data_IF_662879307239
#
_entry.id   IF_662879307239
#
_cell.length_a   1.000
_cell.length_b   1.000
_cell.length_c   1.000
_cell.angle_alpha   90.00
_cell.angle_beta   90.00
_cell.angle_gamma   90.00
#
_symmetry.space_group_name_H-M   'P 1'
#
loop_
_entity.id
_entity.type
_entity.pdbx_description
1 polymer ?
#
# COMPACT_ATOMS: atom_id res chain seq x y z
N UNK A 1 -4.39 -17.29 3.31
CA UNK A 1 -4.34 -17.33 1.85
C UNK A 1 -4.71 -15.64 1.77
N UNK A 2 -4.14 -14.73 0.90
CA UNK A 2 -3.93 -13.80 0.70
C UNK A 2 -5.47 -13.34 -0.41
N UNK A 3 -5.91 -14.22 -0.62
CA UNK A 3 -7.49 -14.62 -1.17
C UNK A 3 -8.39 -14.13 -0.31
N UNK A 4 -8.37 -14.18 0.72
CA UNK A 4 -9.77 -14.33 1.71
C UNK A 4 -10.19 -12.83 1.92
N UNK A 5 -9.74 -11.65 1.02
CA UNK A 5 -10.15 -10.61 1.62
C UNK A 5 -11.44 -10.62 1.08
N UNK A 6 -11.90 -9.66 2.11
CA UNK A 6 -13.75 -9.21 1.28
C UNK A 6 -13.09 -7.79 0.74
N UNK A 7 -12.83 -7.05 1.65
CA UNK A 7 -12.68 -5.24 1.21
C UNK A 7 -11.83 -4.81 2.35
N UNK A 8 -11.46 -3.83 1.71
CA UNK A 8 -10.50 -3.21 2.25
C UNK A 8 -11.03 -1.50 2.05
N UNK A 9 -10.73 -0.74 3.46
CA UNK A 9 -10.78 0.34 3.60
C UNK A 9 -10.27 1.59 4.40
N UNK A 10 -10.08 2.51 4.03
CA UNK A 10 -9.21 3.30 4.89
C UNK A 10 -10.18 4.05 6.04
N UNK A 11 -9.47 4.39 6.76
CA UNK A 11 -10.37 4.92 7.88
C UNK A 11 -9.25 6.13 8.43
N UNK A 12 -9.69 7.30 7.81
CA UNK A 12 -8.62 8.61 8.10
C UNK A 12 -8.58 9.07 9.49
N UNK A 13 -9.56 8.50 10.18
CA UNK A 13 -9.38 8.83 12.06
C UNK A 13 -8.17 7.88 12.49
N UNK A 14 -8.34 6.70 12.11
CA UNK A 14 -7.00 6.24 12.63
C UNK A 14 -5.95 5.86 11.48
N UNK A 15 -6.24 6.64 10.52
CA UNK A 15 -4.72 6.22 9.98
C UNK A 15 -4.31 5.07 9.14
N UNK A 16 -5.73 3.90 9.20
CA UNK A 16 -5.41 2.60 9.13
C UNK A 16 -6.09 1.95 7.93
N UNK A 17 -5.31 1.21 7.15
CA UNK A 17 -6.64 0.29 5.94
C UNK A 17 -7.31 -0.97 7.09
N UNK A 18 -8.34 -0.66 7.46
CA UNK A 18 -9.21 -1.92 7.71
C UNK A 18 -9.51 -3.18 6.92
N UNK A 19 -9.54 -4.00 6.67
CA UNK A 19 -9.22 -5.31 6.24
C UNK A 19 -9.97 -6.01 6.66
N UNK A 20 -11.67 -6.70 5.93
CA UNK A 20 -12.16 -7.79 6.16
C UNK A 20 -11.94 -8.56 5.64
N UNK A 21 -12.16 -9.61 6.09
CA UNK A 21 -11.02 -11.20 5.71
C UNK A 21 -12.57 -12.23 5.55
N UNK A 22 -12.73 -13.43 4.89
CA UNK A 22 -13.91 -13.90 4.10
C UNK A 22 -14.27 -14.87 5.62
N UNK A 23 -13.67 -15.43 6.60
CA UNK A 23 -13.85 -15.68 8.04
C UNK A 23 -14.58 -15.15 8.89
N UNK A 24 -14.98 -13.39 8.52
CA UNK A 24 -15.20 -12.75 9.79
C UNK A 24 -14.21 -11.87 10.34
N UNK A 25 -12.71 -12.22 10.53
CA UNK A 25 -11.95 -11.48 10.87
C UNK A 25 -11.43 -10.21 10.51
N UNK A 26 -11.14 -9.10 11.10
CA UNK A 26 -10.37 -8.08 10.48
C UNK A 26 -9.06 -7.56 11.02
N UNK A 27 -8.44 -7.37 10.13
CA UNK A 27 -7.02 -6.62 10.22
C UNK A 27 -6.65 -5.58 10.02
N UNK A 28 -6.32 -4.09 11.05
CA UNK A 28 -5.97 -2.93 10.37
C UNK A 28 -4.58 -2.83 10.32
N UNK A 29 -4.22 -2.22 9.32
CA UNK A 29 -3.19 -1.68 8.87
C UNK A 29 -2.81 -0.02 9.38
N UNK A 30 -1.62 0.22 9.69
CA UNK A 30 -1.28 1.29 10.32
C UNK A 30 -0.01 1.97 8.91
N UNK A 31 -0.94 2.74 8.72
CA UNK A 31 -0.43 3.24 7.11
C UNK A 31 0.94 4.31 7.67
N UNK A 32 0.81 4.55 8.72
CA UNK A 32 2.27 5.37 8.76
C UNK A 32 3.20 4.41 9.57
N UNK A 33 2.87 3.18 10.19
CA UNK A 33 4.12 2.87 10.05
C UNK A 33 4.83 1.96 8.72
N UNK A 34 3.41 1.64 8.30
CA UNK A 34 3.94 1.42 6.46
C UNK A 34 5.18 2.24 5.82
N UNK A 35 4.49 3.57 6.07
CA UNK A 35 5.35 4.39 5.91
C UNK A 35 6.56 4.77 5.91
N UNK A 36 6.91 5.06 7.89
CA UNK A 36 7.86 4.56 8.22
C UNK A 36 8.58 3.26 7.56
N UNK A 37 7.92 2.30 7.34
CA UNK A 37 9.21 0.88 6.69
C UNK A 37 9.48 1.09 5.67
N UNK A 38 9.02 1.49 4.50
CA UNK A 38 9.00 1.51 3.39
C UNK A 38 9.40 2.44 2.30
N UNK A 39 8.79 3.34 2.79
CA UNK A 39 8.63 4.52 1.72
C UNK A 39 10.10 5.41 2.17
N UNK A 40 11.36 5.86 1.60
CA UNK A 40 12.32 6.15 1.20
C UNK A 40 12.44 7.25 0.99
N UNK A 41 11.47 7.85 -0.14
CA UNK A 41 11.60 9.53 -0.39
C UNK A 41 9.90 9.60 -0.03
N UNK A 42 9.96 11.32 -0.73
CA UNK A 42 8.48 11.53 -0.84
C UNK A 42 8.10 11.21 -2.14
N UNK A 43 8.82 10.52 -3.10
CA UNK A 43 7.81 9.97 -4.35
C UNK A 43 7.36 8.72 -4.20
N UNK A 44 7.46 7.77 -3.17
CA UNK A 44 7.22 6.55 -2.55
C UNK A 44 6.49 7.12 -1.66
N UNK A 45 6.39 7.77 -0.58
CA UNK A 45 5.26 8.06 -0.11
C UNK A 45 3.89 8.45 -0.54
N UNK A 46 4.33 9.38 -1.61
CA UNK A 46 3.13 9.99 -2.62
C UNK A 46 2.56 8.50 -3.27
N UNK A 47 3.40 7.65 -3.63
CA UNK A 47 2.98 6.36 -4.14
C UNK A 47 2.03 5.97 -3.10
N UNK A 48 2.73 5.26 -1.80
CA UNK A 48 1.71 4.85 -0.77
C UNK A 48 0.07 5.25 -1.10
N UNK A 49 0.41 6.81 -0.66
CA UNK A 49 -1.24 7.59 -0.65
C UNK A 49 -1.77 7.26 -1.62
N UNK A 50 -0.93 7.30 -3.06
CA UNK A 50 -1.80 6.77 -3.83
C UNK A 50 -2.63 5.71 -3.60
N UNK A 51 -1.89 4.24 -3.41
CA UNK A 51 -2.70 3.22 -3.33
C UNK A 51 -3.85 3.39 -2.09
N UNK A 52 -3.48 4.13 -1.22
CA UNK A 52 -4.77 4.08 0.30
C UNK A 52 -5.94 4.25 -0.21
N UNK A 53 -5.73 5.78 -1.34
CA UNK A 53 -6.92 6.40 -1.29
C UNK A 53 -7.44 6.11 -2.87
N UNK A 54 -7.04 5.07 -3.43
CA UNK A 54 -7.44 4.95 -5.04
C UNK A 54 -7.30 3.37 -5.03
N UNK A 55 -6.79 2.55 -4.30
CA UNK A 55 -6.90 1.27 -4.42
C UNK A 55 -5.85 0.59 -3.25
N UNK A 56 -6.75 0.38 -2.09
CA UNK A 56 -6.45 -0.17 -0.57
C UNK A 56 -6.16 -1.46 -0.92
N UNK A 57 -7.31 -2.42 -1.61
CA UNK A 57 -7.09 -3.95 -2.06
C UNK A 57 -5.33 -3.76 -2.71
N UNK A 58 -5.02 -3.29 -3.32
CA UNK A 58 -3.73 -3.38 -4.11
C UNK A 58 -2.44 -2.98 -2.90
N UNK A 59 -3.17 -1.98 -2.24
CA UNK A 59 -2.11 -1.53 -0.81
C UNK A 59 -1.83 -2.96 -0.21
N UNK A 60 -2.96 -3.16 0.62
CA UNK A 60 -3.18 -4.85 0.88
C UNK A 60 -2.32 -5.67 0.58
N UNK A 61 -2.43 -6.30 -0.60
CA UNK A 61 -2.14 -7.49 -1.03
C UNK A 61 -0.60 -7.17 -1.42
N UNK A 62 -0.19 -6.17 -1.24
CA UNK A 62 1.12 -6.00 -1.69
C UNK A 62 2.26 -5.59 -0.70
N UNK A 63 1.75 -5.37 0.48
CA UNK A 63 2.25 -5.62 1.89
C UNK A 63 2.35 -7.18 1.92
N UNK A 64 0.88 -7.96 2.18
CA UNK A 64 0.54 -9.48 2.39
C UNK A 64 1.78 -9.99 1.69
N UNK A 65 1.78 -9.88 0.51
CA UNK A 65 3.00 -10.42 -0.24
C UNK A 65 4.39 -10.34 0.02
N UNK A 66 4.81 -9.50 0.44
CA UNK A 66 6.00 -8.80 0.65
C UNK A 66 6.62 -8.27 -0.67
N UNK A 67 5.58 -7.67 -1.58
CA UNK A 67 6.41 -7.11 -2.59
C UNK A 67 6.45 -5.47 -2.95
N UNK A 68 5.53 -4.85 -1.33
CA UNK A 68 5.20 -3.35 -1.49
C UNK A 68 6.62 -2.68 -1.50
N UNK A 69 7.76 -2.70 -0.88
CA UNK A 69 9.46 -2.47 -1.69
C UNK A 69 9.58 -2.46 -2.79
N UNK A 70 9.46 -3.41 -3.21
CA UNK A 70 9.90 -3.70 -4.98
C UNK A 70 8.87 -3.04 -5.44
N UNK A 71 7.21 -2.72 -5.51
CA UNK A 71 7.07 -2.10 -5.90
C UNK A 71 6.95 -0.45 -6.63
N UNK A 72 7.31 -0.04 -5.18
CA UNK A 72 7.63 1.59 -4.64
C UNK A 72 9.22 1.61 -5.43
N UNK A 73 9.77 0.77 -5.57
CA UNK A 73 11.29 0.68 -5.92
C UNK A 73 10.64 0.83 -7.47
N UNK A 74 9.79 0.35 -8.16
CA UNK A 74 9.54 -0.09 -9.47
C UNK A 74 9.04 1.69 -10.24
N UNK A 75 8.07 1.82 -9.42
CA UNK A 75 7.12 2.59 -9.70
C UNK A 75 8.00 4.04 -9.36
N UNK A 76 8.92 4.15 -9.02
CA UNK A 76 9.48 5.65 -8.66
C UNK A 76 10.88 5.64 -9.49
N UNK A 77 11.24 4.67 -9.46
CA UNK A 77 12.53 4.62 -10.37
C UNK A 77 12.57 4.81 -11.81
N UNK A 78 11.70 4.53 -12.45
CA UNK A 78 12.22 5.25 -13.72
C UNK A 78 11.82 6.32 -14.10
N UNK A 79 12.50 6.84 -14.36
CA UNK A 79 12.87 8.60 -14.75
C UNK A 79 12.54 9.03 -16.38
N UNK A 80 12.87 8.59 -16.20
CA UNK A 80 13.09 9.47 -17.03
C UNK A 80 13.30 9.69 -17.73
N UNK A 81 12.94 9.74 -17.74
CA UNK A 81 13.17 10.15 -18.24
C UNK A 81 12.87 10.24 -18.75
N UNK A 82 13.33 10.12 -18.79
CA UNK A 82 13.21 9.81 -18.66
C UNK A 82 13.63 9.64 -20.04
N UNK A 83 13.37 9.51 -20.21
CA UNK A 83 13.61 9.84 -20.42
C UNK A 83 13.82 9.71 -21.25
N UNK A 84 13.63 9.98 -21.30
CA UNK A 84 13.49 9.87 -22.08
C UNK A 84 12.84 9.65 -22.60
N UNK A 85 13.39 9.04 -23.27
CA UNK A 85 13.08 8.96 -23.72
C UNK A 85 12.39 9.11 -24.35
#
# INVERSE_FOLDING_TARGET
>A
MINNIISCEFNIDTACVEVKLTDGSMVSIDCITVENEYANNMYETSELDYLIYNEPMSYVRLLLRGKMQEYLRNSTDYTPLSDLR
#
